data_IF_186609192348
#
_entry.id   IF_186609192348
#
_cell.length_a   1.000
_cell.length_b   1.000
_cell.length_c   1.000
_cell.angle_alpha   90.00
_cell.angle_beta   90.00
_cell.angle_gamma   90.00
#
_symmetry.space_group_name_H-M   'P 1'
#
loop_
_entity.id
_entity.type
_entity.pdbx_description
1 polymer ?
#
# COMPACT_ATOMS: atom_id res chain seq x y z
N UNK A 1 23.05 -7.53 35.88
CA UNK A 1 21.97 -7.85 35.61
C UNK A 1 21.67 -7.03 34.14
N UNK A 2 21.85 -7.67 33.11
CA UNK A 2 21.66 -7.19 32.05
C UNK A 2 20.60 -7.03 31.48
N UNK A 3 19.69 -5.31 31.25
CA UNK A 3 18.60 -5.15 30.89
C UNK A 3 18.43 -6.17 29.20
N UNK A 4 17.30 -7.13 29.63
CA UNK A 4 16.59 -7.58 28.20
C UNK A 4 15.94 -6.58 27.78
N UNK A 5 16.62 -6.50 26.53
CA UNK A 5 16.54 -5.53 25.07
C UNK A 5 14.93 -6.45 24.37
N UNK A 6 13.72 -6.10 24.73
CA UNK A 6 13.09 -6.40 23.66
C UNK A 6 12.77 -6.29 22.47
N UNK A 7 13.69 -6.73 21.39
CA UNK A 7 13.58 -6.22 20.64
C UNK A 7 12.20 -6.47 20.15
N UNK A 8 10.97 -5.45 19.67
CA UNK A 8 9.63 -5.73 19.06
C UNK A 8 10.15 -6.62 17.46
N UNK A 9 9.83 -7.92 17.19
CA UNK A 9 9.94 -8.36 15.89
C UNK A 9 9.66 -7.00 14.66
N UNK A 10 10.45 -6.69 13.88
CA UNK A 10 9.84 -5.70 12.80
C UNK A 10 8.25 -6.49 12.23
N UNK A 11 7.21 -5.27 11.93
CA UNK A 11 5.74 -6.00 11.77
C UNK A 11 6.22 -5.86 10.02
N UNK A 12 6.29 -7.59 9.76
CA UNK A 12 6.37 -7.63 7.96
C UNK A 12 5.15 -6.62 7.24
N UNK A 13 5.26 -6.44 6.59
CA UNK A 13 4.38 -5.31 5.60
C UNK A 13 3.56 -6.29 4.30
N UNK A 14 2.56 -6.42 4.36
CA UNK A 14 1.98 -7.48 3.23
C UNK A 14 2.50 -7.03 1.62
N UNK A 15 2.24 -7.83 1.11
CA UNK A 15 2.36 -7.41 -0.06
C UNK A 15 1.98 -6.52 -0.71
N UNK A 16 0.48 -7.03 -0.41
CA UNK A 16 -0.78 -5.56 -0.90
C UNK A 16 -1.02 -4.41 -0.48
N UNK A 17 -0.16 -4.62 1.01
CA UNK A 17 0.11 -3.16 1.87
C UNK A 17 0.90 -2.68 1.07
N UNK A 18 2.18 -3.11 0.25
CA UNK A 18 3.08 -2.23 -0.34
C UNK A 18 2.84 -2.32 -1.78
N UNK A 19 2.75 -2.84 -2.47
CA UNK A 19 1.76 -2.31 -4.27
C UNK A 19 0.90 -1.49 -3.77
N UNK A 20 -0.36 -1.74 -3.15
CA UNK A 20 -1.24 -0.55 -3.09
C UNK A 20 -0.74 0.79 -2.70
N UNK A 21 0.36 0.48 -1.73
CA UNK A 21 0.68 2.23 -1.18
C UNK A 21 1.45 2.73 -2.54
N UNK A 22 1.78 2.05 -3.42
CA UNK A 22 2.85 2.61 -5.10
C UNK A 22 1.59 3.42 -6.11
N UNK A 23 0.63 2.21 -5.48
CA UNK A 23 -0.41 2.63 -6.72
C UNK A 23 -1.04 3.96 -6.29
N UNK A 24 -1.64 3.83 -5.14
CA UNK A 24 -2.07 5.46 -4.22
C UNK A 24 -1.14 6.08 -4.61
N UNK A 25 0.24 6.03 -4.32
CA UNK A 25 1.12 7.58 -5.08
C UNK A 25 1.09 7.45 -6.19
N UNK A 26 0.72 6.63 -7.29
CA UNK A 26 0.86 6.81 -8.14
C UNK A 26 -0.19 7.86 -8.83
N UNK A 27 -1.01 7.52 -8.13
CA UNK A 27 -3.07 8.27 -8.45
C UNK A 27 -2.82 9.55 -7.94
N UNK A 28 -1.94 9.76 -6.76
CA UNK A 28 -2.02 11.50 -6.48
C UNK A 28 -1.31 12.29 -7.69
N UNK A 29 -0.15 11.44 -8.49
CA UNK A 29 0.51 12.05 -9.61
C UNK A 29 -0.69 12.46 -10.81
N UNK A 30 -1.60 11.34 -10.85
CA UNK A 30 -2.31 11.36 -11.37
C UNK A 30 -3.90 12.29 -11.83
N UNK A 31 -3.89 12.73 -10.12
CA UNK A 31 -4.58 13.54 -9.95
C UNK A 31 -4.24 15.12 -9.98
N UNK A 32 -2.93 14.84 -9.56
CA UNK A 32 -2.67 16.89 -9.77
C UNK A 32 -2.48 16.52 -11.05
N UNK A 33 -2.01 15.94 -12.13
CA UNK A 33 -1.98 15.96 -13.51
C UNK A 33 -3.33 16.09 -14.22
N UNK A 34 -4.19 15.67 -13.74
CA UNK A 34 -5.46 16.07 -14.38
C UNK A 34 -6.30 17.42 -13.70
N UNK A 35 -5.70 17.49 -12.87
CA UNK A 35 -6.42 19.22 -12.22
C UNK A 35 -5.61 20.27 -13.23
N UNK A 36 -4.59 19.83 -12.80
CA UNK A 36 -3.95 20.59 -14.55
C UNK A 36 -3.87 21.19 -15.77
N UNK A 37 -4.48 19.79 -16.29
CA UNK A 37 -5.03 19.43 -17.68
C UNK A 37 -6.35 20.42 -17.66
N UNK A 38 -7.42 19.84 -16.48
CA UNK A 38 -8.61 20.52 -16.78
C UNK A 38 -8.51 22.14 -16.70
N UNK A 39 -7.41 22.45 -15.52
CA UNK A 39 -6.90 23.71 -15.71
C UNK A 39 -6.39 24.85 -16.60
N UNK A 40 -5.76 23.46 -17.81
CA UNK A 40 -5.25 24.06 -18.73
C UNK A 40 -6.36 24.39 -19.97
N UNK A 41 -6.78 23.44 -20.18
CA UNK A 41 -7.92 23.45 -20.97
C UNK A 41 -9.83 24.74 -20.30
N UNK A 42 -9.43 24.94 -19.69
CA UNK A 42 -10.32 26.01 -19.14
C UNK A 42 -11.73 25.38 -18.62
N UNK A 43 -11.84 23.81 -18.91
CA UNK A 43 -12.96 23.12 -18.41
C UNK A 43 -14.07 23.67 -17.38
N UNK A 44 -12.84 24.34 -15.76
CA UNK A 44 -13.73 24.92 -14.78
C UNK A 44 -12.78 26.06 -14.82
N UNK A 45 -13.26 26.82 -13.95
CA UNK A 45 -12.84 28.35 -13.39
C UNK A 45 -11.27 27.67 -12.66
N UNK A 46 -10.36 28.57 -12.48
CA UNK A 46 -9.04 27.79 -11.60
C UNK A 46 -9.47 27.36 -10.22
N UNK A 47 -10.44 28.16 -9.42
CA UNK A 47 -10.50 27.95 -8.19
C UNK A 47 -10.94 26.45 -7.90
N UNK A 48 -12.64 26.20 -8.47
CA UNK A 48 -12.89 25.00 -8.07
C UNK A 48 -12.11 23.78 -8.31
N UNK A 49 -11.30 24.16 -9.79
CA UNK A 49 -10.34 23.06 -9.86
C UNK A 49 -9.45 22.47 -9.40
N UNK A 50 -8.84 23.59 -8.45
CA UNK A 50 -7.59 23.29 -7.66
C UNK A 50 -8.06 22.97 -6.28
N UNK A 51 -9.71 23.45 -5.77
CA UNK A 51 -10.24 22.63 -4.84
C UNK A 51 -10.46 21.15 -5.08
N UNK A 52 -11.15 20.69 -6.01
CA UNK A 52 -11.44 19.51 -6.25
C UNK A 52 -10.43 18.33 -6.20
N UNK A 53 -9.08 18.96 -6.85
CA UNK A 53 -7.59 18.14 -6.83
C UNK A 53 -7.05 18.14 -5.69
N UNK A 54 -7.29 19.03 -4.90
CA UNK A 54 -6.58 18.99 -3.32
C UNK A 54 -7.73 18.02 -2.71
N UNK A 55 -8.92 18.10 -2.37
CA UNK A 55 -9.62 17.59 -1.81
C UNK A 55 -9.63 15.94 -2.18
N UNK A 56 -8.97 15.97 -3.50
CA UNK A 56 -9.29 13.99 -3.99
C UNK A 56 -7.63 13.61 -3.47
N UNK A 57 -6.61 14.80 -3.89
CA UNK A 57 -5.37 14.63 -3.28
C UNK A 57 -5.28 14.08 -1.45
N UNK A 58 -6.16 14.97 -0.88
CA UNK A 58 -6.52 14.50 0.86
C UNK A 58 -6.89 13.33 0.73
N UNK A 59 -7.75 13.11 -0.08
CA UNK A 59 -8.92 11.28 0.05
C UNK A 59 -8.04 10.55 -0.13
N UNK A 60 -6.82 10.41 -1.01
CA UNK A 60 -5.54 9.40 -1.55
C UNK A 60 -4.63 9.34 -0.22
N UNK A 61 -4.37 10.53 0.12
CA UNK A 61 -3.21 10.18 1.32
C UNK A 61 -4.14 9.93 2.89
N UNK A 62 -5.58 9.76 3.16
CA UNK A 62 -6.10 8.75 4.52
C UNK A 62 -6.22 7.83 3.59
N UNK A 63 -6.34 7.67 2.38
CA UNK A 63 -6.45 6.44 1.73
C UNK A 63 -5.14 5.46 2.31
N UNK A 64 -4.47 6.08 1.88
CA UNK A 64 -3.08 5.17 1.74
C UNK A 64 -2.58 5.29 3.56
N UNK A 65 -2.83 6.07 4.51
CA UNK A 65 -2.84 6.16 5.72
C UNK A 65 -3.55 4.65 6.20
N UNK A 66 -4.40 4.84 5.87
CA UNK A 66 -5.72 3.37 6.26
C UNK A 66 -5.42 1.86 5.41
N UNK A 67 -4.54 2.20 4.15
CA UNK A 67 -3.99 1.08 3.90
C UNK A 67 -3.52 -0.25 4.67
N UNK A 68 -2.83 0.28 5.94
CA UNK A 68 -2.62 -0.90 6.96
C UNK A 68 -3.52 -1.33 7.65
N UNK A 69 -4.79 -1.21 7.16
CA UNK A 69 -6.08 -2.29 7.78
C UNK A 69 -6.76 -3.15 6.61
N UNK A 70 -7.40 -4.09 7.00
CA UNK A 70 -8.27 -4.62 5.94
C UNK A 70 -9.24 -4.22 4.99
N UNK A 71 -9.74 -3.08 5.98
CA UNK A 71 -10.83 -2.21 5.92
C UNK A 71 -10.12 -1.08 3.96
N UNK A 72 -8.86 -0.98 4.13
CA UNK A 72 -8.35 -0.48 3.00
C UNK A 72 -8.42 -0.73 1.77
N UNK A 73 -8.68 -1.88 1.41
CA UNK A 73 -9.41 -2.63 -0.03
C UNK A 73 -10.44 -1.95 -0.25
N UNK A 74 -11.98 -1.73 0.69
CA UNK A 74 -12.80 -0.98 0.49
C UNK A 74 -12.08 0.41 0.09
N UNK A 75 -11.36 0.95 0.87
CA UNK A 75 -11.04 2.40 0.44
C UNK A 75 -10.91 2.86 -0.70
N UNK A 76 -9.43 1.77 -1.26
CA UNK A 76 -9.04 2.19 -2.52
C UNK A 76 -10.14 1.91 -3.69
N UNK A 77 -11.02 0.57 -3.10
CA UNK A 77 -12.22 0.82 -4.32
C UNK A 77 -12.98 2.06 -4.47
N UNK A 78 -13.62 2.83 -3.13
CA UNK A 78 -14.23 4.04 -3.78
C UNK A 78 -13.18 5.12 -4.21
N UNK A 79 -11.76 4.89 -4.04
CA UNK A 79 -10.88 5.77 -4.78
C UNK A 79 -10.87 5.60 -6.12
N UNK A 80 -11.01 4.28 -6.70
CA UNK A 80 -10.69 4.00 -8.03
C UNK A 80 -12.45 4.34 -9.04
N UNK A 81 -13.68 3.98 -7.93
CA UNK A 81 -14.59 4.30 -8.83
C UNK A 81 -14.83 5.83 -8.85
N UNK A 82 -14.29 6.98 -8.32
CA UNK A 82 -13.91 8.37 -7.73
C UNK A 82 -13.04 8.78 -9.01
N UNK A 83 -11.90 8.08 -9.12
CA UNK A 83 -10.95 8.12 -10.32
C UNK A 83 -11.43 8.29 -11.66
N UNK A 84 -12.50 7.06 -11.99
CA UNK A 84 -12.85 6.73 -13.22
C UNK A 84 -14.45 7.74 -13.44
N UNK A 85 -14.97 8.30 -12.27
CA UNK A 85 -15.76 9.33 -12.11
C UNK A 85 -15.19 10.48 -12.54
N UNK A 86 -14.42 10.73 -12.73
CA UNK A 86 -13.44 12.03 -12.78
C UNK A 86 -13.14 12.09 -14.26
N UNK A 87 -13.69 10.79 -14.72
CA UNK A 87 -13.54 10.82 -15.96
C UNK A 87 -14.80 11.64 -17.18
N UNK A 88 -16.16 11.62 -16.20
CA UNK A 88 -17.04 12.78 -16.29
C UNK A 88 -16.86 13.86 -16.68
N UNK A 89 -15.35 14.70 -16.31
CA UNK A 89 -15.36 15.77 -16.28
C UNK A 89 -14.16 15.92 -17.50
N UNK A 90 -13.70 14.94 -18.03
CA UNK A 90 -12.64 15.03 -19.18
C UNK A 90 -12.87 13.51 -19.80
N UNK A 91 -13.24 13.02 -20.84
CA UNK A 91 -13.08 12.43 -21.26
C UNK A 91 -11.47 11.59 -20.78
N UNK A 92 -10.64 11.87 -21.58
CA UNK A 92 -9.11 10.99 -20.82
C UNK A 92 -9.32 10.55 -19.55
N UNK A 93 -9.84 11.01 -19.02
CA UNK A 93 -9.45 10.33 -17.28
C UNK A 93 -10.56 9.20 -17.15
N UNK A 94 -11.24 8.78 -18.05
CA UNK A 94 -12.14 7.51 -18.30
C UNK A 94 -10.70 6.32 -18.54
N UNK A 95 -10.46 6.65 -19.47
CA UNK A 95 -8.71 5.50 -19.90
C UNK A 95 -8.00 5.53 -18.82
N UNK A 96 -7.87 6.45 -18.11
CA UNK A 96 -6.51 6.28 -17.03
C UNK A 96 -6.99 5.75 -15.86
N UNK A 97 -8.29 6.00 -15.58
CA UNK A 97 -9.11 5.45 -14.24
C UNK A 97 -9.46 4.25 -14.71
N UNK A 98 -9.71 3.58 -16.17
CA UNK A 98 -10.45 2.13 -16.61
C UNK A 98 -9.01 1.14 -16.26
N UNK A 99 -7.58 1.95 -16.23
CA UNK A 99 -6.11 0.93 -16.38
C UNK A 99 -5.93 0.91 -14.97
N UNK A 100 -6.07 1.85 -14.13
CA UNK A 100 -5.76 1.63 -12.86
C UNK A 100 -6.54 1.06 -11.78
N UNK A 101 -8.33 0.88 -12.04
CA UNK A 101 -9.13 0.02 -12.01
C UNK A 101 -8.83 -1.59 -12.37
N UNK A 102 -8.74 -1.55 -13.50
CA UNK A 102 -7.93 -2.75 -14.13
C UNK A 102 -7.16 -3.78 -13.32
N UNK A 103 -6.00 -2.89 -12.97
CA UNK A 103 -4.27 -2.53 -12.11
C UNK A 103 -4.67 -3.08 -10.78
N UNK A 104 -5.53 -2.40 -10.35
CA UNK A 104 -6.18 -2.38 -8.82
C UNK A 104 -6.49 -3.68 -8.13
N UNK A 105 -7.74 -4.14 -9.42
CA UNK A 105 -8.61 -5.43 -9.33
C UNK A 105 -7.06 -6.39 -9.22
N UNK A 106 -6.74 -6.50 -10.09
CA UNK A 106 -5.76 -7.82 -10.17
C UNK A 106 -4.66 -7.95 -9.62
N UNK A 107 -3.96 -6.89 -8.87
CA UNK A 107 -3.41 -6.70 -8.01
C UNK A 107 -3.95 -7.09 -6.60
N UNK A 108 -5.31 -6.64 -6.08
CA UNK A 108 -5.37 -7.31 -5.05
C UNK A 108 -5.81 -8.65 -4.86
N UNK A 109 -6.34 -8.93 -6.08
CA UNK A 109 -6.22 -11.46 -6.54
C UNK A 109 -4.96 -11.71 -6.52
N UNK A 110 -4.13 -11.19 -6.80
CA UNK A 110 -2.84 -11.79 -7.36
C UNK A 110 -1.77 -11.23 -5.92
N UNK A 111 -2.12 -10.58 -4.97
CA UNK A 111 -1.88 -10.40 -4.00
C UNK A 111 -2.19 -11.26 -2.59
N UNK A 112 -3.48 -11.20 -2.74
CA UNK A 112 -3.90 -12.27 -1.86
C UNK A 112 -3.78 -13.89 -1.87
N UNK A 113 -3.68 -14.34 -3.36
CA UNK A 113 -2.53 -15.85 -3.43
C UNK A 113 -1.62 -15.60 -2.85
N UNK A 114 -0.52 -14.83 -3.07
CA UNK A 114 0.26 -14.38 -2.38
C UNK A 114 0.72 -14.82 -0.82
N UNK A 115 -0.03 -13.21 -0.57
CA UNK A 115 -0.26 -13.78 1.21
C UNK A 115 -0.87 -14.80 1.84
N UNK A 116 -1.69 -15.71 1.35
CA UNK A 116 -1.86 -16.66 1.83
C UNK A 116 -1.15 -17.89 1.06
N UNK A 117 -0.02 -17.84 0.56
CA UNK A 117 0.99 -18.68 -0.10
C UNK A 117 2.25 -18.57 1.35
N UNK A 118 2.73 -17.42 1.77
CA UNK A 118 3.06 -16.66 3.01
C UNK A 118 3.13 -16.97 4.08
N UNK A 119 1.81 -17.09 4.42
CA UNK A 119 1.12 -17.12 5.95
C UNK A 119 1.37 -18.32 6.51
N UNK A 120 2.06 -19.61 6.05
CA UNK A 120 2.44 -20.73 6.32
C UNK A 120 4.34 -20.30 7.29
N UNK A 121 4.73 -19.75 6.16
CA UNK A 121 5.94 -19.61 6.17
C UNK A 121 6.57 -18.55 7.00
N UNK A 122 5.40 -17.42 7.01
CA UNK A 122 5.68 -16.61 8.31
C UNK A 122 5.25 -17.16 9.86
N UNK A 123 4.51 -17.95 10.21
CA UNK A 123 4.26 -18.44 11.13
C UNK A 123 5.11 -19.69 11.59
N UNK A 124 5.78 -20.06 10.27
CA UNK A 124 6.83 -21.28 11.27
C UNK A 124 8.05 -20.74 11.05
N UNK A 125 8.87 -19.28 10.56
CA UNK A 125 9.67 -18.52 11.16
C UNK A 125 9.36 -17.73 12.64
N UNK A 126 8.47 -17.95 12.96
CA UNK A 126 7.86 -17.27 13.97
C UNK A 126 7.85 -18.11 15.55
N UNK A 127 7.19 -19.09 14.67
CA UNK A 127 7.47 -20.44 15.81
C UNK A 127 9.14 -20.71 16.51
N UNK A 128 9.91 -20.73 15.44
CA UNK A 128 11.48 -21.17 15.41
C UNK A 128 12.33 -19.60 16.23
N UNK A 129 11.70 -18.62 15.84
CA UNK A 129 12.13 -17.58 16.82
C UNK A 129 11.58 -17.42 17.88
N UNK A 130 10.67 -18.07 18.43
CA UNK A 130 9.86 -18.16 19.61
C UNK A 130 10.34 -19.55 20.51
N UNK A 131 11.04 -20.47 19.93
CA UNK A 131 11.94 -21.51 20.42
C UNK A 131 13.15 -21.19 20.64
N UNK A 132 14.06 -20.26 19.97
CA UNK A 132 15.29 -19.44 19.89
C UNK A 132 15.97 -20.39 19.33
N UNK A 133 15.69 -21.30 18.32
CA UNK A 133 15.89 -22.26 17.14
C UNK A 133 17.08 -21.62 15.82
N UNK A 134 16.25 -20.22 15.66
CA UNK A 134 16.74 -19.30 14.74
C UNK A 134 17.23 -17.71 15.12
N UNK A 135 18.25 -17.33 14.77
CA UNK A 135 18.91 -15.40 15.30
C UNK A 135 17.44 -14.83 14.45
N UNK A 136 17.59 -13.53 14.91
CA UNK A 136 17.07 -12.13 14.09
C UNK A 136 17.17 -12.33 12.89
N UNK A 137 18.70 -12.79 12.32
CA UNK A 137 19.37 -12.99 11.07
C UNK A 137 18.63 -14.25 10.14
N UNK A 138 17.95 -15.43 10.77
CA UNK A 138 16.91 -15.98 10.67
C UNK A 138 18.28 -17.16 10.61
N UNK A 139 19.38 -16.99 10.43
CA UNK A 139 20.19 -18.18 10.73
C UNK A 139 19.81 -19.13 11.80
N UNK A 140 20.07 -20.08 11.94
CA UNK A 140 20.34 -21.91 13.21
C UNK A 140 21.36 -21.01 13.93
N UNK A 141 20.87 -20.79 15.34
CA UNK A 141 21.41 -20.21 16.27
C UNK A 141 23.04 -21.54 17.08
N UNK A 142 24.14 -21.70 16.34
CA UNK A 142 24.65 -22.63 16.32
C UNK A 142 25.25 -22.35 17.98
N UNK A 143 25.08 -23.49 19.04
CA UNK A 143 25.58 -23.32 19.96
C UNK A 143 27.24 -23.24 20.51
N UNK A 144 28.15 -23.22 19.14
CA UNK A 144 29.26 -23.03 18.81
C UNK A 144 29.82 -22.16 18.99
N UNK A 145 28.92 -20.64 18.99
CA UNK A 145 29.33 -19.71 19.08
C UNK A 145 29.28 -19.33 20.59
N UNK A 146 29.33 -19.96 21.84
CA UNK A 146 29.49 -19.68 22.97
C UNK A 146 31.39 -19.86 23.32
N UNK A 147 31.45 -18.28 23.43
CA UNK A 147 32.98 -18.40 23.52
C UNK A 147 33.71 -19.57 24.27
N UNK A 148 34.37 -20.42 23.53
CA UNK A 148 34.88 -21.31 24.45
C UNK A 148 36.25 -20.22 25.37
N UNK A 149 35.82 -20.47 26.77
CA UNK A 149 36.55 -20.04 28.18
C UNK A 149 38.18 -20.01 27.97
#
# INVERSE_FOLDING_TARGET
MSPRNRTRLPRQRSIREVIGSIFLGFELFVVFLGTLLIFGMRVLDPVPAFVLGAAFGALILVTIRFLRHEWGIWLGWAVQVLLVAAGFLHPGMFVVGALFLASWTYFMWKGGQIDRQRAPIIAEYNRRLAAGEIGIDGQPIDQTDTPSS
#
